data_IF_650950811230
#
_entry.id   IF_650950811230
#
_cell.length_a   1.000
_cell.length_b   1.000
_cell.length_c   1.000
_cell.angle_alpha   90.00
_cell.angle_beta   90.00
_cell.angle_gamma   90.00
#
_symmetry.space_group_name_H-M   'P 1'
#
loop_
_entity.id
_entity.type
_entity.pdbx_description
1 polymer ?
#
# COMPACT_ATOMS: atom_id res chain seq x y z
N UNK A 1 19.02 6.35 10.34
CA UNK A 1 18.65 5.95 8.83
C UNK A 1 17.07 5.83 8.74
N UNK A 2 16.86 6.70 7.44
CA UNK A 2 15.71 7.06 6.73
C UNK A 2 14.89 5.99 6.23
N UNK A 3 13.69 5.88 6.37
CA UNK A 3 12.68 4.85 5.33
C UNK A 3 11.94 6.06 4.63
N UNK A 4 12.29 5.57 2.98
CA UNK A 4 11.32 6.39 2.07
C UNK A 4 11.38 5.31 0.64
N UNK A 5 10.30 6.06 0.31
CA UNK A 5 9.61 4.86 -1.27
C UNK A 5 10.64 5.16 -2.27
N UNK A 6 11.48 6.55 -2.80
CA UNK A 6 12.53 5.68 -3.06
C UNK A 6 13.32 6.47 -2.44
N UNK A 7 15.17 6.44 -3.09
CA UNK A 7 16.56 6.37 -2.28
C UNK A 7 17.16 7.74 -3.50
N UNK A 8 18.05 8.76 -3.10
CA UNK A 8 18.63 9.30 -4.07
C UNK A 8 19.73 9.70 -3.29
N UNK A 9 21.06 9.73 -4.10
CA UNK A 9 22.68 10.37 -3.35
C UNK A 9 22.03 11.45 -3.06
N UNK A 10 22.48 12.40 -1.71
CA UNK A 10 22.77 13.77 -1.70
C UNK A 10 23.88 14.30 -1.38
N UNK A 11 25.05 13.50 -1.32
CA UNK A 11 26.51 13.85 -1.55
C UNK A 11 27.45 12.82 -2.19
N UNK A 12 28.77 13.26 -2.42
CA UNK A 12 29.43 12.59 -2.95
C UNK A 12 30.03 11.11 -2.11
N UNK A 13 29.87 11.51 -1.13
CA UNK A 13 30.36 10.23 -0.25
C UNK A 13 29.13 8.57 -0.02
N UNK A 14 27.84 9.56 -0.67
CA UNK A 14 26.82 8.49 -0.83
C UNK A 14 26.86 7.66 -1.88
N UNK A 15 26.78 6.30 -1.22
CA UNK A 15 27.05 5.02 -2.32
C UNK A 15 25.54 4.05 -1.83
N UNK A 16 24.97 3.38 -2.82
CA UNK A 16 23.84 2.91 -3.06
C UNK A 16 24.55 1.24 -2.64
N UNK A 17 23.74 0.42 -1.79
CA UNK A 17 24.57 -0.85 -1.83
C UNK A 17 23.05 -1.67 -1.88
N UNK A 18 22.86 -2.86 -2.40
CA UNK A 18 20.94 -3.67 -1.94
C UNK A 18 21.97 -5.05 -0.74
N UNK A 19 21.46 -4.80 0.31
CA UNK A 19 21.46 -5.72 1.54
C UNK A 19 20.20 -6.18 1.62
N UNK A 20 20.15 -7.64 2.03
CA UNK A 20 18.99 -8.45 2.44
C UNK A 20 17.84 -8.67 1.35
N UNK A 21 17.65 -8.26 -0.06
CA UNK A 21 17.15 -7.75 -0.72
C UNK A 21 16.22 -6.18 -0.81
N UNK A 22 17.01 -5.46 0.08
CA UNK A 22 16.29 -4.20 0.00
C UNK A 22 17.69 -2.84 -0.32
N UNK A 23 17.39 -1.85 -0.96
CA UNK A 23 18.08 -0.88 -1.29
C UNK A 23 18.23 0.14 -0.12
N UNK A 24 19.40 0.12 -0.12
CA UNK A 24 20.37 1.09 1.20
C UNK A 24 20.91 2.55 0.65
N UNK A 25 21.15 3.36 0.94
CA UNK A 25 21.87 4.38 1.02
C UNK A 25 22.59 4.48 2.11
N UNK A 26 24.39 4.52 1.86
CA UNK A 26 25.08 4.40 3.14
C UNK A 26 26.20 5.59 2.77
N UNK A 27 26.34 6.58 4.28
CA UNK A 27 27.44 7.54 3.64
C UNK A 27 28.65 7.37 4.89
N UNK A 28 29.75 7.36 4.20
CA UNK A 28 30.54 7.73 5.69
C UNK A 28 31.08 8.89 5.89
N UNK A 29 30.56 10.08 5.47
CA UNK A 29 30.85 11.18 6.25
C UNK A 29 29.30 11.82 6.97
N UNK A 30 28.42 11.14 6.69
CA UNK A 30 27.16 11.86 7.45
C UNK A 30 26.33 10.60 7.94
N UNK A 31 26.14 10.54 8.97
CA UNK A 31 24.75 9.59 9.46
C UNK A 31 23.22 9.80 8.67
N UNK A 32 23.45 10.96 8.83
CA UNK A 32 21.79 11.67 8.08
C UNK A 32 21.27 11.25 7.17
N UNK A 33 22.12 11.04 5.81
CA UNK A 33 21.93 10.18 4.59
C UNK A 33 21.31 9.11 4.25
N UNK A 34 22.05 8.47 5.61
CA UNK A 34 21.43 6.85 5.55
C UNK A 34 20.17 6.57 5.49
N UNK A 35 19.94 5.92 4.07
CA UNK A 35 18.48 5.62 3.98
C UNK A 35 18.15 4.18 3.65
N UNK A 36 17.29 3.85 3.63
CA UNK A 36 16.34 3.00 3.20
C UNK A 36 15.43 2.57 2.07
N UNK A 37 15.24 1.63 0.97
CA UNK A 37 13.75 1.78 0.11
C UNK A 37 13.31 0.49 0.71
N UNK A 38 11.78 0.73 0.84
CA UNK A 38 10.87 -0.24 1.26
C UNK A 38 10.26 -0.41 0.50
N UNK A 39 9.73 -1.73 -0.22
CA UNK A 39 8.86 -2.14 -1.58
C UNK A 39 7.37 -1.25 -1.01
N UNK A 40 6.95 -0.39 -1.99
CA UNK A 40 5.62 -0.40 -1.71
C UNK A 40 4.15 -1.19 -1.89
N UNK A 41 4.75 -2.32 -2.12
CA UNK A 41 3.81 -3.78 -2.01
C UNK A 41 2.70 -3.91 -0.73
N UNK A 42 3.68 -3.47 -0.05
CA UNK A 42 2.55 -4.18 1.23
C UNK A 42 1.74 -2.69 1.91
N UNK A 43 2.17 -1.19 1.42
CA UNK A 43 1.36 -0.07 1.66
C UNK A 43 0.01 -0.16 0.64
N UNK A 44 0.63 -0.66 -0.42
CA UNK A 44 -0.97 -0.67 -1.95
C UNK A 44 -2.38 -1.60 -1.11
N UNK A 45 -1.85 -2.79 -1.14
CA UNK A 45 -2.57 -3.87 -0.20
C UNK A 45 -3.37 -3.35 0.82
N UNK A 46 -2.95 -2.76 1.81
CA UNK A 46 -3.46 -2.06 2.94
C UNK A 46 -4.52 -0.66 2.37
N UNK A 47 -4.02 -0.01 1.56
CA UNK A 47 -4.64 1.03 1.47
C UNK A 47 -6.06 0.64 0.50
N UNK A 48 -5.75 -0.53 -0.90
CA UNK A 48 -7.06 -1.07 -1.16
C UNK A 48 -7.73 -2.20 -0.32
N UNK A 49 -7.62 -2.64 0.55
CA UNK A 49 -8.62 -3.31 1.61
C UNK A 49 -9.38 -2.16 1.98
N UNK A 50 -8.56 -1.13 3.02
CA UNK A 50 -9.52 0.33 3.13
C UNK A 50 -10.10 0.90 2.56
N UNK A 51 -10.14 1.11 1.23
CA UNK A 51 -10.91 1.32 0.12
C UNK A 51 -11.85 0.59 -0.57
N UNK A 52 -11.91 -0.73 0.00
CA UNK A 52 -12.63 -1.69 -0.20
C UNK A 52 -13.74 -1.39 1.16
N UNK A 53 -13.06 -1.45 2.01
CA UNK A 53 -14.00 -1.67 3.65
C UNK A 53 -14.82 -0.09 3.50
N UNK A 54 -14.34 1.06 2.99
CA UNK A 54 -14.72 2.30 2.76
C UNK A 54 -15.69 2.27 2.14
N UNK A 55 -15.73 1.69 1.00
CA UNK A 55 -16.93 1.08 -0.20
C UNK A 55 -18.12 0.37 -0.01
N UNK A 56 -17.68 -1.04 0.98
CA UNK A 56 -18.54 -1.35 1.41
C UNK A 56 -19.52 -1.12 2.63
N UNK A 57 -19.24 0.23 3.05
CA UNK A 57 -19.77 1.13 4.70
C UNK A 57 -20.57 1.66 3.48
N UNK A 58 -19.94 2.97 2.76
CA UNK A 58 -21.24 3.82 2.22
C UNK A 58 -22.55 3.33 1.46
N UNK A 59 -22.58 1.98 0.80
CA UNK A 59 -23.03 1.28 0.14
C UNK A 59 -24.32 0.45 1.06
N UNK A 60 -24.71 0.31 2.59
CA UNK A 60 -24.75 -0.32 3.47
C UNK A 60 -26.84 -0.01 3.77
N UNK A 61 -26.59 1.67 3.50
CA UNK A 61 -28.18 2.42 3.47
C UNK A 61 -28.75 2.64 2.11
N UNK A 62 -28.43 1.96 0.96
CA UNK A 62 -28.84 2.42 -0.49
C UNK A 62 -29.30 0.74 -0.97
N UNK A 63 -29.55 -0.43 -0.24
CA UNK A 63 -30.46 -1.68 -0.57
C UNK A 63 -31.36 -1.80 0.18
N UNK A 64 -32.78 -1.06 0.21
CA UNK A 64 -33.94 -1.43 0.95
C UNK A 64 -34.50 -0.70 0.41
N UNK A 65 -34.68 -0.55 -0.93
CA UNK A 65 -35.64 -0.25 -1.96
C UNK A 65 -35.99 -1.49 -2.87
N UNK A 66 -36.83 -2.49 -2.81
CA UNK A 66 -37.90 -3.03 -3.49
C UNK A 66 -36.85 -4.23 -4.46
N UNK A 67 -36.70 -5.37 -3.95
CA UNK A 67 -36.79 -6.23 -4.86
C UNK A 67 -37.93 -7.74 -3.74
N UNK A 68 -39.00 -7.41 -4.29
CA UNK A 68 -40.66 -8.04 -3.72
C UNK A 68 -40.03 -9.33 -5.19
N UNK A 69 -39.27 -10.42 -4.31
CA UNK A 69 -39.34 -11.32 -5.31
C UNK A 69 -40.29 -12.24 -4.43
N UNK A 70 -41.69 -12.20 -5.56
CA UNK A 70 -42.27 -13.56 -5.41
C UNK A 70 -41.90 -14.79 -5.52
N UNK A 71 -41.92 -15.70 -5.08
CA UNK A 71 -41.53 -16.69 -5.03
C UNK A 71 -42.43 -18.07 -5.68
N UNK A 72 -43.12 -17.94 -7.28
CA UNK A 72 -43.22 -19.07 -8.20
C UNK A 72 -42.59 -19.09 -9.25
N UNK A 73 -42.86 -20.42 -9.67
CA UNK A 73 -42.57 -21.23 -10.51
C UNK A 73 -40.72 -22.25 -10.70
N UNK A 74 -41.10 -23.07 -9.68
CA UNK A 74 -40.55 -24.59 -10.21
C UNK A 74 -41.40 -25.36 -10.09
N UNK A 75 -42.21 -25.42 -11.40
CA UNK A 75 -42.58 -27.17 -12.13
C UNK A 75 -41.72 -27.57 -12.92
N UNK A 76 -41.29 -28.95 -12.56
CA UNK A 76 -40.89 -30.02 -13.62
C UNK A 76 -40.94 -30.98 -13.21
#
# INVERSE_FOLDING_TARGET
MKVRSSVKKFCDGCSVVRRKGRLYVICSKDPKHKQVRVAIALLYTHIQHQLLHRYRHRHRHRFQIRYSFTPFACEF
#
